data_IF_410317538241
#
_entry.id   IF_410317538241
#
_cell.length_a   1.000
_cell.length_b   1.000
_cell.length_c   1.000
_cell.angle_alpha   90.00
_cell.angle_beta   90.00
_cell.angle_gamma   90.00
#
_symmetry.space_group_name_H-M   'P 1'
#
loop_
_entity.id
_entity.type
_entity.pdbx_description
1 polymer ?
#
# COMPACT_ATOMS: atom_id res chain seq x y z
N UNK A 1 -34.94 -6.27 38.98
CA UNK A 1 -35.11 -6.22 37.48
C UNK A 1 -33.85 -5.30 36.93
N UNK A 2 -32.57 -5.25 37.19
CA UNK A 2 -31.89 -4.06 36.81
C UNK A 2 -31.47 -4.33 35.12
N UNK A 3 -31.61 -3.14 34.64
CA UNK A 3 -31.27 -3.21 33.56
C UNK A 3 -30.06 -2.31 33.40
N UNK A 4 -28.73 -3.03 33.45
CA UNK A 4 -27.59 -2.55 33.28
C UNK A 4 -27.14 -1.88 31.64
N UNK A 5 -27.38 -0.51 31.06
CA UNK A 5 -26.95 0.50 30.10
C UNK A 5 -25.83 0.14 30.37
N UNK A 6 -25.14 -1.04 29.07
CA UNK A 6 -23.69 -0.87 29.06
C UNK A 6 -23.27 0.26 28.04
N UNK A 7 -22.86 1.58 28.72
CA UNK A 7 -22.29 2.39 28.14
C UNK A 7 -21.16 2.19 27.47
N UNK A 8 -21.13 1.96 25.67
CA UNK A 8 -19.75 1.49 24.88
C UNK A 8 -19.33 2.90 25.16
N UNK A 9 -18.26 4.09 25.28
CA UNK A 9 -17.31 4.93 25.32
C UNK A 9 -16.85 4.30 24.24
N UNK A 10 -17.13 5.12 23.07
CA UNK A 10 -16.50 4.94 21.74
C UNK A 10 -15.28 5.84 21.93
N UNK A 11 -14.28 5.68 22.19
CA UNK A 11 -12.94 6.43 22.21
C UNK A 11 -12.23 6.34 20.56
N UNK A 12 -12.43 6.87 19.89
CA UNK A 12 -11.97 7.28 18.57
C UNK A 12 -10.48 6.63 18.62
N UNK A 13 -10.18 5.77 19.29
CA UNK A 13 -8.54 5.41 19.65
C UNK A 13 -7.91 5.15 18.25
N UNK A 14 -7.14 5.17 18.02
CA UNK A 14 -5.90 5.20 16.62
C UNK A 14 -5.09 3.77 17.59
N UNK A 15 -5.54 2.37 16.72
CA UNK A 15 -4.77 1.16 17.30
C UNK A 15 -3.81 0.99 16.21
N UNK A 16 -2.76 0.17 16.91
CA UNK A 16 -1.27 0.04 16.02
C UNK A 16 -0.94 -1.44 15.98
N UNK A 17 -0.09 -2.13 15.82
CA UNK A 17 0.85 -3.41 15.57
C UNK A 17 0.67 -3.86 17.34
N UNK A 18 0.91 -2.69 18.44
CA UNK A 18 0.90 -3.17 19.51
C UNK A 18 -0.60 -3.30 20.27
N UNK A 19 -1.78 -3.17 19.41
CA UNK A 19 -2.84 -3.86 19.96
C UNK A 19 -3.29 -4.69 19.73
N UNK A 20 -2.55 -5.63 18.42
CA UNK A 20 -2.76 -6.96 18.22
C UNK A 20 -1.93 -8.06 18.29
N UNK A 21 -1.36 -8.59 19.14
CA UNK A 21 -0.50 -9.55 19.22
C UNK A 21 -0.07 -10.58 18.35
N UNK A 22 -0.98 -10.52 17.31
CA UNK A 22 -0.90 -11.98 16.39
C UNK A 22 -1.97 -11.55 15.08
N UNK A 23 -2.38 -11.91 14.33
CA UNK A 23 -3.13 -12.27 12.88
C UNK A 23 -4.24 -12.49 13.58
N UNK A 24 -4.15 -13.64 13.97
CA UNK A 24 -5.63 -13.72 14.97
C UNK A 24 -6.33 -13.31 15.64
N UNK A 25 -5.61 -12.42 16.62
CA UNK A 25 -6.05 -11.11 17.71
C UNK A 25 -6.65 -10.62 16.43
N UNK A 26 -6.11 -9.49 15.49
CA UNK A 26 -6.75 -8.98 14.46
C UNK A 26 -7.87 -9.54 14.07
N UNK A 27 -7.77 -10.46 13.53
CA UNK A 27 -8.58 -11.27 13.36
C UNK A 27 -10.36 -11.12 13.95
N UNK A 28 -9.78 -11.67 15.29
CA UNK A 28 -11.29 -11.61 16.06
C UNK A 28 -11.87 -10.88 16.71
N UNK A 29 -10.96 -9.35 16.33
CA UNK A 29 -11.49 -8.03 16.66
C UNK A 29 -12.05 -7.12 15.55
N UNK A 30 -12.13 -7.70 14.35
CA UNK A 30 -12.55 -7.68 13.06
C UNK A 30 -13.75 -8.39 12.56
N UNK A 31 -13.99 -9.23 13.11
CA UNK A 31 -15.14 -10.28 12.99
C UNK A 31 -16.37 -9.56 13.13
N UNK A 32 -16.78 -9.23 14.41
CA UNK A 32 -17.54 -8.34 14.71
C UNK A 32 -18.32 -6.91 14.06
N UNK A 33 -16.96 -6.38 13.68
CA UNK A 33 -17.06 -4.94 12.96
C UNK A 33 -17.07 -4.94 11.51
N UNK A 34 -16.74 -6.02 10.68
CA UNK A 34 -17.06 -6.87 9.45
C UNK A 34 -17.33 -7.92 9.21
N UNK A 35 -18.71 -8.01 9.46
CA UNK A 35 -19.13 -10.01 9.80
C UNK A 35 -19.49 -10.34 8.11
N UNK A 36 -19.91 -9.63 7.01
CA UNK A 36 -20.06 -9.39 5.49
C UNK A 36 -18.96 -9.82 4.48
N UNK A 37 -17.72 -8.54 5.23
CA UNK A 37 -16.67 -8.94 4.52
C UNK A 37 -15.88 -8.97 4.30
N UNK A 38 -15.15 -9.18 6.04
CA UNK A 38 -14.04 -10.01 6.17
C UNK A 38 -13.78 -11.21 5.71
N UNK A 39 -14.68 -12.75 5.70
CA UNK A 39 -14.79 -13.51 4.84
C UNK A 39 -14.36 -13.49 3.32
N UNK A 40 -14.18 -12.45 2.86
CA UNK A 40 -14.05 -12.56 1.01
C UNK A 40 -12.40 -12.21 0.67
N UNK A 41 -11.67 -11.50 2.68
CA UNK A 41 -10.55 -11.72 2.13
C UNK A 41 -9.59 -12.66 2.44
N UNK A 42 -8.35 -12.61 0.93
CA UNK A 42 -7.89 -13.66 0.30
C UNK A 42 -8.56 -14.44 -0.24
N UNK A 43 -10.09 -14.38 -0.79
CA UNK A 43 -10.97 -15.22 -1.33
C UNK A 43 -11.11 -14.79 -2.64
N UNK A 44 -11.54 -13.35 -2.46
CA UNK A 44 -11.72 -12.69 -3.61
C UNK A 44 -10.56 -12.45 -4.30
N UNK A 45 -10.25 -12.62 -5.58
CA UNK A 45 -9.09 -11.96 -6.43
C UNK A 45 -8.76 -10.22 -6.22
N UNK A 46 -7.55 -10.54 -6.25
CA UNK A 46 -7.25 -9.04 -6.17
C UNK A 46 -7.59 -8.87 -4.43
N UNK A 47 -7.82 -9.24 -3.96
CA UNK A 47 -7.87 -9.08 -1.88
C UNK A 47 -6.66 -9.55 -1.38
N UNK A 48 -6.46 -8.35 0.08
CA UNK A 48 -5.15 -9.24 0.77
C UNK A 48 -6.18 -9.88 1.80
N UNK A 49 -5.32 -10.58 2.52
CA UNK A 49 -5.55 -11.19 3.67
C UNK A 49 -5.50 -10.53 5.52
N UNK A 50 -6.09 -11.48 6.47
CA UNK A 50 -6.22 -10.17 7.44
C UNK A 50 -4.17 -10.31 8.16
N UNK A 51 -3.54 -11.38 7.29
CA UNK A 51 -1.78 -11.24 7.56
C UNK A 51 -1.09 -10.26 6.96
N UNK A 52 -1.62 -9.61 5.75
CA UNK A 52 -1.51 -8.28 4.90
C UNK A 52 -1.46 -7.63 5.82
N UNK A 53 -3.31 -7.38 6.40
CA UNK A 53 -3.01 -5.98 7.22
C UNK A 53 -2.34 -6.28 9.05
N UNK A 54 -2.47 -7.58 8.83
CA UNK A 54 -1.39 -7.43 10.33
C UNK A 54 0.20 -6.64 10.26
N UNK A 55 0.65 -7.28 9.18
CA UNK A 55 2.32 -6.85 8.85
C UNK A 55 2.17 -5.18 7.86
N UNK A 56 0.98 -4.66 7.81
CA UNK A 56 1.11 -3.51 7.33
C UNK A 56 0.98 -2.67 9.12
N UNK A 57 0.21 -3.16 9.92
CA UNK A 57 0.19 -2.21 11.39
C UNK A 57 1.70 -2.36 11.98
N UNK A 58 2.04 -3.73 11.68
CA UNK A 58 3.79 -4.19 11.98
C UNK A 58 4.57 -3.25 11.93
N UNK A 59 4.67 -3.08 10.14
CA UNK A 59 5.31 -2.03 10.18
C UNK A 59 5.27 -0.58 9.47
N UNK A 60 4.17 -0.58 10.67
CA UNK A 60 3.35 1.05 10.97
C UNK A 60 3.46 1.85 9.21
N UNK A 61 2.82 0.63 8.67
CA UNK A 61 1.83 1.25 7.18
C UNK A 61 1.24 1.74 7.32
N UNK A 62 0.20 1.21 8.32
CA UNK A 62 -0.85 1.72 8.40
C UNK A 62 -1.43 2.02 9.97
N UNK A 63 -2.66 2.89 9.95
CA UNK A 63 -2.97 2.27 11.71
C UNK A 63 -4.36 2.43 11.32
N UNK A 64 -5.55 1.88 12.40
CA UNK A 64 -7.04 1.60 12.54
C UNK A 64 -7.22 2.51 13.29
N UNK A 65 -8.77 3.10 13.21
CA UNK A 65 -9.66 4.07 14.14
C UNK A 65 -10.27 2.36 14.87
N UNK A 66 -10.91 2.62 15.70
CA UNK A 66 -11.84 1.55 16.30
C UNK A 66 -13.12 2.48 16.30
N UNK A 67 -13.49 2.30 14.97
CA UNK A 67 -15.52 3.03 14.26
C UNK A 67 -15.57 1.31 13.52
N UNK A 68 -16.70 1.59 13.57
CA UNK A 68 -17.90 0.31 13.07
C UNK A 68 -18.69 0.94 12.01
N UNK A 69 -17.82 0.43 10.61
CA UNK A 69 -16.48 -0.52 10.05
C UNK A 69 -15.59 0.29 10.90
N UNK A 70 -14.36 -0.21 10.90
CA UNK A 70 -13.20 0.50 11.20
C UNK A 70 -12.46 0.82 9.96
N UNK A 71 -11.94 1.99 10.23
CA UNK A 71 -11.04 3.21 9.70
C UNK A 71 -9.85 2.91 9.17
N UNK A 72 -9.24 2.62 7.96
CA UNK A 72 -7.76 2.41 7.92
C UNK A 72 -7.12 3.93 7.30
N UNK A 73 -6.29 3.86 8.03
CA UNK A 73 -5.16 5.48 7.52
C UNK A 73 -3.98 4.78 6.88
N UNK A 74 -3.24 5.17 5.94
CA UNK A 74 -2.02 4.95 4.89
C UNK A 74 -1.97 5.97 4.72
N UNK A 75 -0.38 6.03 4.99
CA UNK A 75 0.53 7.33 4.25
C UNK A 75 1.01 6.49 2.93
N UNK A 76 1.30 7.17 1.52
CA UNK A 76 1.61 6.75 0.60
C UNK A 76 2.47 7.73 -0.35
N UNK A 77 4.10 6.82 -0.43
CA UNK A 77 4.56 7.91 -1.31
C UNK A 77 4.27 7.33 -3.07
N UNK A 78 3.99 8.76 -4.27
CA UNK A 78 3.38 8.45 -5.10
C UNK A 78 4.35 9.48 -5.37
N UNK A 79 5.33 8.55 -6.93
CA UNK A 79 6.79 8.59 -7.20
C UNK A 79 5.88 9.32 -8.96
N UNK A 80 6.59 10.40 -8.94
CA UNK A 80 6.09 10.47 -11.10
C UNK A 80 7.16 10.40 -11.11
N UNK A 81 7.38 9.73 -12.31
CA UNK A 81 8.54 9.03 -13.24
C UNK A 81 8.40 9.67 -14.53
N UNK A 82 9.56 10.92 -14.80
CA UNK A 82 8.77 11.40 -16.18
C UNK A 82 10.18 10.55 -17.25
N UNK A 83 10.11 10.57 -18.32
CA UNK A 83 10.86 10.16 -19.53
C UNK A 83 11.24 11.50 -20.28
N UNK A 84 12.25 11.73 -21.52
CA UNK A 84 12.73 12.61 -22.02
C UNK A 84 11.45 13.35 -22.98
N UNK A 85 10.95 12.44 -22.98
CA UNK A 85 9.11 12.94 -24.21
C UNK A 85 8.48 13.51 -23.66
N UNK A 86 8.52 13.37 -22.03
CA UNK A 86 7.73 14.56 -20.90
C UNK A 86 6.18 13.60 -20.40
N UNK A 87 6.53 12.42 -20.86
CA UNK A 87 5.28 11.02 -20.24
C UNK A 87 5.76 10.36 -19.12
N UNK A 88 4.53 10.36 -18.36
CA UNK A 88 4.71 9.68 -16.94
C UNK A 88 4.64 8.79 -16.88
N UNK A 89 5.70 7.65 -15.91
CA UNK A 89 5.26 6.25 -15.73
C UNK A 89 4.06 6.29 -14.62
N UNK A 90 2.99 5.29 -15.10
CA UNK A 90 2.15 4.69 -14.81
C UNK A 90 2.35 2.91 -14.58
N UNK A 91 2.24 2.51 -13.70
CA UNK A 91 1.62 0.91 -13.69
C UNK A 91 0.55 1.03 -13.85
N UNK A 92 0.08 0.05 -14.75
CA UNK A 92 -1.38 -0.52 -15.25
C UNK A 92 -2.06 -1.63 -14.44
N UNK A 93 -1.27 -2.60 -14.03
CA UNK A 93 -1.33 -3.53 -13.44
C UNK A 93 -0.94 -4.14 -12.71
N UNK A 94 -1.29 -4.67 -11.62
CA UNK A 94 0.36 -5.68 -11.02
C UNK A 94 -0.35 -7.32 -10.89
N UNK A 95 0.46 -8.22 -10.87
CA UNK A 95 0.65 -9.62 -11.04
C UNK A 95 0.51 -10.38 -9.40
N UNK A 96 -0.56 -10.75 -8.79
CA UNK A 96 -0.48 -10.92 -7.26
C UNK A 96 0.00 -12.69 -6.94
N UNK A 97 0.63 -12.74 -5.56
CA UNK A 97 1.20 -14.43 -5.51
C UNK A 97 0.06 -15.47 -5.60
N UNK A 98 -0.93 -15.14 -5.65
CA UNK A 98 -2.33 -16.00 -5.84
C UNK A 98 -2.70 -15.76 -7.14
N UNK A 99 -1.89 -15.53 -8.08
CA UNK A 99 -2.28 -15.34 -9.78
C UNK A 99 -3.03 -14.17 -9.86
N UNK A 100 -3.84 -13.43 -9.28
CA UNK A 100 -4.63 -12.75 -9.46
C UNK A 100 -4.24 -11.33 -9.73
N UNK A 101 -5.03 -10.77 -10.79
CA UNK A 101 -4.73 -9.36 -11.35
C UNK A 101 -5.34 -8.34 -11.18
N UNK A 102 -4.50 -7.36 -10.64
CA UNK A 102 -5.41 -5.89 -10.05
C UNK A 102 -4.77 -4.84 -10.74
N UNK A 103 -6.16 -4.08 -11.43
CA UNK A 103 -5.90 -2.77 -12.45
C UNK A 103 -5.35 -1.75 -11.24
N UNK A 104 -4.13 -0.97 -11.64
CA UNK A 104 -3.32 -0.01 -11.54
C UNK A 104 -4.10 1.55 -11.60
N UNK A 105 -3.76 1.87 -12.78
CA UNK A 105 -3.48 2.68 -13.63
C UNK A 105 -2.84 4.34 -12.95
N UNK A 106 -2.24 4.28 -12.20
CA UNK A 106 -1.43 5.18 -11.30
C UNK A 106 -0.06 5.58 -11.45
N UNK A 107 0.79 6.64 -10.68
CA UNK A 107 2.24 6.21 -10.81
C UNK A 107 2.54 5.14 -9.92
N UNK A 108 3.59 5.18 -9.91
CA UNK A 108 4.26 4.58 -8.64
C UNK A 108 3.99 4.85 -7.22
N UNK A 109 3.56 3.58 -6.59
CA UNK A 109 2.76 4.24 -4.94
C UNK A 109 3.11 3.17 -3.99
N UNK A 110 3.37 3.80 -3.31
CA UNK A 110 4.50 2.61 -1.79
C UNK A 110 3.80 3.63 -0.81
N UNK A 111 3.16 2.22 0.29
CA UNK A 111 3.15 2.73 1.57
C UNK A 111 4.30 3.29 2.15
N UNK A 112 4.17 3.96 2.87
CA UNK A 112 5.23 4.96 4.18
C UNK A 112 5.63 3.90 5.56
N UNK A 113 6.81 3.53 5.61
CA UNK A 113 6.74 3.41 6.99
C UNK A 113 6.81 4.07 7.93
N UNK A 114 6.53 3.69 9.18
CA UNK A 114 6.84 4.28 10.11
C UNK A 114 8.20 5.07 10.35
N UNK A 115 8.05 6.61 10.76
CA UNK A 115 9.23 7.46 10.68
C UNK A 115 9.73 7.94 9.47
N UNK A 116 9.26 7.24 8.12
CA UNK A 116 10.28 7.39 6.90
C UNK A 116 9.99 8.97 6.18
N UNK A 117 10.43 9.40 5.50
CA UNK A 117 10.38 10.67 4.89
C UNK A 117 9.64 10.44 3.83
N UNK A 118 9.36 11.80 3.03
CA UNK A 118 8.78 10.85 1.67
C UNK A 118 9.97 10.92 0.76
N UNK A 119 10.86 11.70 1.06
CA UNK A 119 12.72 11.39 0.03
C UNK A 119 13.02 9.66 0.22
N UNK A 120 13.20 9.14 1.18
CA UNK A 120 12.96 7.74 1.82
C UNK A 120 12.26 7.29 1.10
N UNK A 121 10.95 7.32 1.38
CA UNK A 121 9.82 6.17 0.50
C UNK A 121 10.07 6.32 -1.11
N UNK A 122 10.22 7.18 -1.46
CA UNK A 122 10.43 7.87 -2.68
C UNK A 122 12.10 6.99 -3.36
N UNK A 123 12.65 6.90 -3.06
CA UNK A 123 14.09 6.21 -2.84
C UNK A 123 13.80 4.84 -3.03
N UNK A 124 12.72 4.30 -1.62
CA UNK A 124 13.02 2.56 -1.11
C UNK A 124 11.98 1.92 -2.55
N UNK A 125 10.88 2.74 -2.62
CA UNK A 125 9.73 2.87 -3.67
C UNK A 125 10.13 2.36 -4.87
N UNK A 126 11.30 2.74 -5.51
CA UNK A 126 11.89 3.11 -6.61
C UNK A 126 12.99 1.85 -7.33
N UNK A 127 13.21 1.21 -5.38
CA UNK A 127 14.83 0.07 -5.62
C UNK A 127 13.82 -1.10 -5.93
N UNK A 128 12.99 -1.10 -4.73
CA UNK A 128 12.19 -1.86 -5.08
C UNK A 128 10.98 -2.53 -5.86
N UNK A 129 10.71 -1.54 -6.47
CA UNK A 129 9.63 -1.77 -8.02
C UNK A 129 10.63 -1.95 -9.03
N UNK A 130 11.31 -0.97 -8.99
CA UNK A 130 12.42 -0.95 -10.63
C UNK A 130 13.51 -1.28 -10.51
N UNK A 131 14.01 -1.77 -9.42
CA UNK A 131 15.46 -1.64 -9.37
C UNK A 131 15.85 -2.68 -10.27
N UNK A 132 15.65 -3.88 -10.64
CA UNK A 132 15.75 -5.21 -11.48
C UNK A 132 16.00 -4.02 -13.33
N UNK A 133 15.91 -2.86 -13.18
CA UNK A 133 15.85 -2.52 -14.66
C UNK A 133 16.51 -1.23 -14.65
N UNK A 134 16.28 -0.52 -13.63
CA UNK A 134 17.91 0.41 -13.12
C UNK A 134 18.97 -0.04 -13.36
N UNK A 135 20.00 0.97 -14.00
CA UNK A 135 21.54 0.48 -13.97
C UNK A 135 22.51 0.89 -13.25
N UNK A 136 21.69 1.42 -12.45
CA UNK A 136 22.73 2.11 -11.00
C UNK A 136 21.65 2.16 -10.08
N UNK A 137 21.58 2.11 -9.20
CA UNK A 137 21.10 2.67 -7.91
C UNK A 137 21.14 4.07 -7.10
N UNK A 138 22.37 4.77 -7.89
CA UNK A 138 23.01 5.62 -7.45
C UNK A 138 21.94 6.85 -8.22
N UNK A 139 21.36 6.30 -9.29
CA UNK A 139 20.44 6.89 -10.49
C UNK A 139 19.47 8.28 -10.28
N UNK A 140 19.03 7.95 -8.70
CA UNK A 140 17.70 8.40 -8.50
C UNK A 140 18.03 9.99 -7.34
N UNK A 141 16.90 10.64 -7.87
CA UNK A 141 16.99 12.02 -7.78
C UNK A 141 15.61 12.44 -7.36
N UNK A 142 15.34 12.81 -5.93
CA UNK A 142 14.22 13.13 -6.05
C UNK A 142 14.02 14.14 -5.52
N UNK A 143 12.58 15.79 -6.49
CA UNK A 143 12.52 16.40 -6.24
C UNK A 143 11.61 17.09 -5.39
N UNK A 144 12.15 17.73 -4.10
CA UNK A 144 11.54 17.50 -3.32
C UNK A 144 10.53 19.45 -3.17
N UNK A 145 10.93 20.04 -4.33
CA UNK A 145 10.12 21.48 -4.52
C UNK A 145 8.86 21.08 -5.24
N UNK A 146 9.09 19.87 -5.84
CA UNK A 146 7.67 19.24 -6.79
C UNK A 146 6.24 18.52 -5.48
N UNK A 147 6.88 18.43 -4.14
CA UNK A 147 6.13 17.43 -3.23
C UNK A 147 5.17 18.44 -2.81
N UNK A 148 3.70 17.28 -3.04
CA UNK A 148 2.45 18.10 -3.00
C UNK A 148 1.60 16.73 -1.70
N UNK A 149 0.97 17.53 -1.36
CA UNK A 149 -0.23 16.50 -0.28
C UNK A 149 -1.76 16.43 -0.56
N UNK A 150 -2.01 15.62 -1.02
CA UNK A 150 -4.03 15.25 -1.24
C UNK A 150 -4.34 14.53 0.09
N UNK A 151 -5.54 14.41 0.24
CA UNK A 151 -5.95 13.14 1.15
C UNK A 151 -7.39 12.79 0.51
N UNK A 152 -7.57 11.59 0.35
CA UNK A 152 -8.48 10.40 -0.19
C UNK A 152 -9.35 9.91 0.53
N UNK A 153 -10.84 10.04 0.77
CA UNK A 153 -11.41 8.72 1.22
C UNK A 153 -12.15 8.14 0.23
N UNK A 154 -11.69 6.48 0.88
CA UNK A 154 -12.82 5.67 -0.69
C UNK A 154 -12.29 4.32 0.16
N UNK A 155 -13.06 3.71 -0.38
CA UNK A 155 -13.15 1.64 0.11
C UNK A 155 -11.74 1.13 -0.06
N UNK A 156 -11.35 0.35 0.56
CA UNK A 156 -10.02 -0.61 0.12
C UNK A 156 -10.37 -1.13 -0.65
N UNK A 157 -10.05 -1.21 -2.06
CA UNK A 157 -9.95 -2.57 -2.74
C UNK A 157 -9.24 -3.77 -2.13
N UNK A 158 -8.36 -3.47 -1.50
CA UNK A 158 -7.20 -5.14 -0.09
C UNK A 158 -8.28 -5.74 0.32
N UNK A 159 -8.76 -4.78 0.84
CA UNK A 159 -10.20 -5.00 2.06
C UNK A 159 -11.86 -4.51 1.78
N UNK A 160 -11.57 -5.25 1.36
CA UNK A 160 -13.56 -4.77 1.18
C UNK A 160 -14.26 -4.45 2.22
N UNK A 161 -15.06 -3.61 2.57
CA UNK A 161 -15.88 -3.14 3.79
C UNK A 161 -15.38 -2.51 4.62
N UNK A 162 -13.97 -2.56 4.23
CA UNK A 162 -13.15 -1.20 5.08
C UNK A 162 -13.22 0.09 4.56
N UNK A 163 -13.64 0.79 5.31
CA UNK A 163 -12.90 2.68 4.40
C UNK A 163 -11.72 2.95 4.87
N UNK A 164 -11.51 3.86 4.26
CA UNK A 164 -9.59 4.04 4.23
C UNK A 164 -9.81 5.41 3.34
N UNK A 165 -8.31 6.36 4.36
CA UNK A 165 -8.18 7.63 4.84
C UNK A 165 -7.19 7.38 3.62
N UNK A 166 -6.37 7.90 2.86
CA UNK A 166 -5.36 7.78 2.06
C UNK A 166 -4.77 9.40 1.84
N UNK A 167 -3.82 9.20 2.85
CA UNK A 167 -2.38 10.34 2.90
C UNK A 167 -1.44 10.24 1.71
N UNK A 168 -1.69 10.63 0.65
CA UNK A 168 -0.79 10.54 -0.67
C UNK A 168 0.20 11.85 -0.51
N UNK A 169 1.30 11.37 -0.36
CA UNK A 169 2.50 12.72 -0.80
C UNK A 169 2.90 12.14 -2.04
N UNK A 170 3.14 13.02 -2.93
CA UNK A 170 3.58 13.12 -4.13
C UNK A 170 5.05 13.79 -4.68
N UNK A 171 5.71 13.25 -5.13
CA UNK A 171 6.86 13.77 -5.88
C UNK A 171 7.25 13.67 -6.88
N UNK A 172 8.05 14.26 -7.41
CA UNK A 172 8.68 13.88 -8.94
C UNK A 172 10.19 13.52 -8.77
N UNK A 173 10.45 12.51 -9.41
CA UNK A 173 11.60 11.78 -9.55
C UNK A 173 12.34 11.78 -10.94
N UNK A 174 13.80 12.17 -10.79
CA UNK A 174 14.65 11.72 -11.86
C UNK A 174 15.13 10.68 -11.89
N UNK A 175 15.47 9.98 -12.58
CA UNK A 175 16.21 8.85 -13.21
C UNK A 175 17.23 8.96 -14.17
N UNK A 176 18.57 8.80 -13.43
CA UNK A 176 20.00 9.49 -14.45
C UNK A 176 20.25 8.85 -15.59
N UNK A 177 19.26 7.88 -15.86
CA UNK A 177 19.73 6.28 -16.85
C UNK A 177 18.38 6.28 -17.09
N UNK A 178 18.34 5.79 -18.62
CA UNK A 178 16.90 6.08 -18.81
C UNK A 178 16.30 4.49 -18.49
N UNK A 179 14.93 4.30 -17.93
CA UNK A 179 14.46 2.99 -18.00
C UNK A 179 14.00 2.67 -19.58
N UNK A 180 13.32 1.81 -19.68
CA UNK A 180 13.12 1.17 -21.08
C UNK A 180 11.87 1.98 -21.87
N UNK A 181 11.90 2.37 -22.79
CA UNK A 181 10.92 3.36 -23.80
C UNK A 181 9.74 2.97 -23.69
N UNK A 182 9.34 1.16 -23.70
CA UNK A 182 8.45 0.94 -24.46
C UNK A 182 7.40 0.05 -22.92
N UNK A 183 6.71 -0.06 -23.11
CA UNK A 183 6.20 -0.98 -22.29
C UNK A 183 7.21 -2.22 -21.34
N UNK A 184 7.11 -2.35 -19.71
CA UNK A 184 7.77 -3.00 -19.59
C UNK A 184 7.51 -3.93 -18.09
N UNK A 185 8.07 -4.68 -17.84
CA UNK A 185 7.42 -5.45 -16.31
C UNK A 185 8.98 -5.77 -15.25
N UNK A 186 8.37 -5.68 -14.04
CA UNK A 186 9.49 -5.79 -12.99
C UNK A 186 8.90 -6.74 -12.00
N UNK A 187 9.65 -7.98 -11.57
CA UNK A 187 9.76 -8.48 -10.55
C UNK A 187 9.90 -8.08 -8.93
N UNK A 188 9.43 -8.10 -7.98
CA UNK A 188 9.19 -7.91 -6.57
C UNK A 188 9.47 -9.08 -5.82
N UNK A 189 10.71 -9.48 -5.60
CA UNK A 189 11.37 -11.17 -4.71
C UNK A 189 10.52 -10.84 -3.72
N UNK A 190 10.43 -10.02 -2.69
CA UNK A 190 9.72 -10.17 -1.36
C UNK A 190 8.93 -8.74 -0.53
N UNK A 191 7.87 -8.58 -1.01
CA UNK A 191 7.36 -7.83 -0.37
C UNK A 191 7.66 -7.49 1.08
N UNK A 192 7.76 -8.44 2.22
CA UNK A 192 7.97 -8.53 3.08
C UNK A 192 9.04 -9.52 3.64
N UNK A 193 10.50 -9.52 3.34
CA UNK A 193 11.65 -10.37 2.98
C UNK A 193 12.32 -10.02 4.42
N UNK A 194 12.44 -10.83 5.28
CA UNK A 194 12.76 -10.70 6.49
C UNK A 194 11.87 -10.29 7.86
N UNK A 195 10.82 -9.98 7.41
CA UNK A 195 9.62 -9.77 8.40
C UNK A 195 8.36 -10.88 8.57
N UNK A 196 7.87 -10.85 9.66
CA UNK A 196 7.36 -11.40 9.73
C UNK A 196 6.53 -12.91 9.65
N UNK A 197 8.04 -13.92 9.35
CA UNK A 197 8.39 -15.03 9.69
C UNK A 197 7.26 -15.94 8.65
N UNK A 198 6.35 -16.87 9.10
CA UNK A 198 5.66 -17.86 8.40
C UNK A 198 4.59 -16.55 8.52
N UNK A 199 3.83 -15.63 8.92
CA UNK A 199 2.86 -15.05 8.92
C UNK A 199 2.79 -14.25 7.28
N UNK A 200 4.36 -14.02 6.92
CA UNK A 200 4.42 -13.45 5.60
C UNK A 200 4.23 -14.35 4.33
N UNK A 201 4.45 -15.98 4.78
CA UNK A 201 4.08 -16.80 3.97
C UNK A 201 2.79 -17.17 3.88
N UNK A 202 1.98 -16.62 4.27
CA UNK A 202 0.41 -16.86 4.23
C UNK A 202 -0.32 -15.68 3.33
N UNK A 203 0.69 -14.35 3.47
CA UNK A 203 0.31 -13.12 3.07
C UNK A 203 0.26 -13.20 1.19
N UNK A 204 -1.23 -12.16 0.81
CA UNK A 204 -1.00 -11.58 -0.48
C UNK A 204 -0.02 -10.99 -0.83
N UNK A 205 1.50 -10.88 -1.53
CA UNK A 205 2.00 -10.28 -2.00
C UNK A 205 2.35 -9.62 -3.49
N UNK A 206 2.96 -8.58 -4.21
CA UNK A 206 2.77 -8.82 -5.26
C UNK A 206 3.82 -9.69 -6.09
N UNK A 207 3.89 -9.89 -7.40
CA UNK A 207 5.07 -10.38 -8.01
C UNK A 207 5.36 -9.67 -9.12
N UNK A 208 4.65 -9.09 -9.61
CA UNK A 208 4.94 -8.51 -10.74
C UNK A 208 4.28 -6.82 -11.01
N UNK A 209 4.99 -6.59 -11.42
CA UNK A 209 4.62 -5.09 -11.89
C UNK A 209 4.52 -4.78 -13.35
N UNK A 210 3.61 -4.46 -13.78
CA UNK A 210 3.53 -3.77 -15.11
C UNK A 210 2.98 -2.44 -15.53
N UNK A 211 4.52 -1.94 -16.37
CA UNK A 211 4.52 -0.72 -16.41
C UNK A 211 4.10 -0.05 -17.73
N UNK A 212 4.01 1.36 -17.55
CA UNK A 212 3.44 2.11 -19.64
C UNK A 212 4.16 3.58 -19.13
N UNK A 213 4.50 4.33 -20.06
CA UNK A 213 4.36 5.28 -20.32
C UNK A 213 3.04 5.83 -20.55
N UNK A 214 2.91 7.31 -20.24
CA UNK A 214 1.35 7.74 -20.79
C UNK A 214 1.58 9.54 -20.84
N UNK A 215 0.68 9.86 -21.61
CA UNK A 215 1.12 11.24 -21.58
C UNK A 215 0.77 11.76 -20.29
N UNK A 216 1.50 13.13 -20.02
CA UNK A 216 0.71 13.26 -19.02
C UNK A 216 -0.59 14.19 -18.48
N UNK A 217 -1.26 13.98 -19.77
CA UNK A 217 -2.81 14.66 -19.14
C UNK A 217 -3.50 13.11 -19.41
N UNK A 218 -3.31 11.93 -19.53
CA UNK A 218 -3.66 10.63 -19.12
C UNK A 218 -3.10 10.23 -17.87
N UNK A 219 -2.32 10.69 -17.25
CA UNK A 219 -1.82 9.98 -16.22
C UNK A 219 -2.31 10.07 -14.68
#
# INVERSE_FOLDING_TARGET
MSCTTTTSSSTNAFLTAQSFPSPQALSDWLRPRLPHDLPTWGVKPGTKNVSNLWLELSHGETVLQDTIPPRRTVNVATVNIRNLAGNVLIESHQELSDGSVRSRCRPLSEKMKAGETIREAAIRAVREELGSVLVSPDGVRVLMDSYSRKIEERDSGSYPGMPSCYILHSVDVIIKESLPEGDFSTQEEDEYAGSGGEVAKGAVVVRKHFWKWVPQQDA
#
